data_IF_940094044855
#
_entry.id   IF_940094044855
#
_cell.length_a   1.000
_cell.length_b   1.000
_cell.length_c   1.000
_cell.angle_alpha   90.00
_cell.angle_beta   90.00
_cell.angle_gamma   90.00
#
_symmetry.space_group_name_H-M   'P 1'
#
loop_
_entity.id
_entity.type
_entity.pdbx_description
1 polymer ?
#
# COMPACT_ATOMS: atom_id res chain seq x y z
N UNK A 1 -35.37 4.32 30.05
CA UNK A 1 -34.00 5.11 30.03
C UNK A 1 -32.86 4.45 29.20
N UNK A 2 -33.30 3.22 29.98
CA UNK A 2 -31.78 2.32 29.69
C UNK A 2 -31.99 1.64 27.78
N UNK A 3 -33.18 1.25 27.91
CA UNK A 3 -33.39 1.16 26.25
C UNK A 3 -33.05 2.17 24.92
N UNK A 4 -33.41 3.30 25.28
CA UNK A 4 -32.65 4.75 25.04
C UNK A 4 -31.25 4.53 24.57
N UNK A 5 -30.39 4.35 25.65
CA UNK A 5 -28.83 4.05 25.63
C UNK A 5 -28.61 3.07 24.79
N UNK A 6 -29.25 2.03 24.95
CA UNK A 6 -29.00 0.38 24.12
C UNK A 6 -28.84 1.22 22.60
N UNK A 7 -30.30 1.86 21.72
CA UNK A 7 -30.25 2.49 20.78
C UNK A 7 -29.12 3.28 20.47
N UNK A 8 -28.83 4.24 21.16
CA UNK A 8 -28.16 4.83 21.16
C UNK A 8 -26.39 4.33 20.73
N UNK A 9 -26.17 3.64 21.96
CA UNK A 9 -24.68 2.89 21.50
C UNK A 9 -24.79 1.83 20.53
N UNK A 10 -26.27 1.46 19.55
CA UNK A 10 -26.28 0.17 18.63
C UNK A 10 -26.01 1.14 17.41
N UNK A 11 -26.43 2.46 17.46
CA UNK A 11 -26.41 3.25 16.04
C UNK A 11 -24.79 3.76 16.26
N UNK A 12 -24.12 3.80 17.33
CA UNK A 12 -22.95 4.36 17.66
C UNK A 12 -22.10 3.61 16.66
N UNK A 13 -22.09 2.07 17.33
CA UNK A 13 -21.31 1.18 16.72
C UNK A 13 -21.50 1.00 15.76
N UNK A 14 -22.47 0.61 14.87
CA UNK A 14 -22.89 0.38 13.49
C UNK A 14 -22.25 1.67 12.44
N UNK A 15 -22.39 3.20 13.05
CA UNK A 15 -21.31 3.94 12.24
C UNK A 15 -20.15 3.70 12.59
N UNK A 16 -19.20 3.35 13.36
CA UNK A 16 -18.40 3.73 13.52
C UNK A 16 -17.89 1.83 12.68
N UNK A 17 -18.39 0.98 12.71
CA UNK A 17 -17.76 -0.08 11.52
C UNK A 17 -18.06 0.24 10.60
N UNK A 18 -18.94 0.96 9.84
CA UNK A 18 -19.07 1.84 8.48
C UNK A 18 -17.82 2.39 8.07
N UNK A 19 -17.43 3.50 8.99
CA UNK A 19 -15.99 3.92 9.22
C UNK A 19 -14.86 3.31 8.74
N UNK A 20 -14.82 2.16 9.65
CA UNK A 20 -13.72 1.09 9.75
C UNK A 20 -14.08 0.19 8.22
N UNK A 21 -15.13 -0.14 7.90
CA UNK A 21 -15.17 -0.99 6.58
C UNK A 21 -14.87 -0.04 5.16
N UNK A 22 -15.28 1.08 5.60
CA UNK A 22 -14.44 2.20 4.33
C UNK A 22 -13.21 2.81 4.13
N UNK A 23 -12.42 2.85 5.56
CA UNK A 23 -11.56 3.09 5.70
C UNK A 23 -10.01 1.62 5.06
N UNK A 24 -10.77 0.70 5.61
CA UNK A 24 -10.38 -1.02 5.25
C UNK A 24 -10.50 -0.97 3.55
N UNK A 25 -11.64 -0.50 3.01
CA UNK A 25 -11.56 -0.84 1.55
C UNK A 25 -10.63 -0.15 0.62
N UNK A 26 -10.42 1.55 1.24
CA UNK A 26 -9.43 2.66 1.06
C UNK A 26 -7.77 1.78 1.49
N UNK A 27 -7.85 1.45 1.93
CA UNK A 27 -6.41 0.63 2.44
C UNK A 27 -6.21 -0.54 1.58
N UNK A 28 -7.09 -1.02 1.34
CA UNK A 28 -7.08 -2.79 0.13
C UNK A 28 -6.76 -2.13 -0.81
N UNK A 29 -7.41 -1.21 -1.61
CA UNK A 29 -7.22 -0.68 -2.69
C UNK A 29 -5.93 0.28 -2.72
N UNK A 30 -5.14 0.81 -2.18
CA UNK A 30 -3.62 1.35 -2.15
C UNK A 30 -2.48 0.17 -2.33
N UNK A 31 -2.92 -1.01 -1.56
CA UNK A 31 -2.12 -2.37 -1.82
C UNK A 31 -2.64 -2.89 -2.73
N UNK A 32 -3.50 -2.68 -3.61
CA UNK A 32 -3.55 -3.77 -5.03
C UNK A 32 -2.87 -2.37 -5.83
N UNK A 33 -2.85 -1.29 -5.69
CA UNK A 33 -1.94 -0.43 -6.57
C UNK A 33 -0.67 -0.58 -6.52
N UNK A 34 -0.12 -0.48 -4.79
CA UNK A 34 1.28 -0.66 -5.03
C UNK A 34 2.03 -1.85 -5.28
N UNK A 35 0.97 -3.02 -5.41
CA UNK A 35 1.38 -4.72 -5.85
C UNK A 35 1.17 -4.34 -7.31
N UNK A 36 0.14 -3.74 -8.13
CA UNK A 36 0.57 -3.64 -9.32
C UNK A 36 1.61 -2.51 -9.85
N UNK A 37 1.73 -1.76 -9.36
CA UNK A 37 3.17 -0.55 -9.31
C UNK A 37 4.47 -1.33 -9.00
N UNK A 38 4.48 -2.28 -8.36
CA UNK A 38 5.90 -3.30 -8.49
C UNK A 38 5.87 -4.09 -9.35
N UNK A 39 4.93 -4.55 -9.17
CA UNK A 39 5.24 -5.56 -10.49
C UNK A 39 5.61 -4.86 -12.31
N UNK A 40 5.41 -3.52 -12.04
CA UNK A 40 5.75 -2.61 -13.45
C UNK A 40 7.27 -2.17 -13.37
N UNK A 41 7.47 -2.43 -11.95
CA UNK A 41 9.39 -1.88 -11.73
C UNK A 41 9.42 -3.21 -11.75
N UNK A 42 9.20 -4.50 -12.04
CA UNK A 42 10.21 -5.52 -11.77
C UNK A 42 10.37 -5.83 -13.49
N UNK A 43 9.20 -5.32 -13.82
CA UNK A 43 9.42 -5.73 -15.55
C UNK A 43 10.80 -4.42 -15.63
N UNK A 44 10.31 -3.38 -15.44
CA UNK A 44 11.61 -2.49 -15.90
C UNK A 44 13.20 -2.53 -15.53
N UNK A 45 13.15 -3.60 -14.64
CA UNK A 45 14.49 -4.07 -13.70
C UNK A 45 14.98 -5.35 -14.65
N UNK A 46 13.87 -5.85 -15.04
CA UNK A 46 14.34 -7.24 -15.92
C UNK A 46 15.05 -6.87 -17.41
N UNK A 47 14.87 -5.54 -18.08
CA UNK A 47 15.19 -4.95 -18.97
C UNK A 47 16.52 -4.24 -18.36
N UNK A 48 16.85 -3.52 -17.65
CA UNK A 48 17.71 -2.34 -17.31
C UNK A 48 18.73 -2.83 -16.79
N UNK A 49 18.57 -4.22 -15.74
CA UNK A 49 19.86 -5.18 -14.87
C UNK A 49 21.52 -5.41 -16.11
N UNK A 50 20.42 -5.65 -17.59
CA UNK A 50 21.43 -6.11 -18.83
C UNK A 50 22.32 -4.43 -19.08
N UNK A 51 21.89 -3.45 -19.10
CA UNK A 51 22.19 -2.60 -19.18
C UNK A 51 22.94 -1.18 -18.55
N UNK A 52 23.04 -1.82 -16.92
CA UNK A 52 22.60 -0.37 -15.68
C UNK A 52 24.68 -0.38 -15.71
N UNK A 53 25.30 -1.44 -16.00
CA UNK A 53 26.73 -1.09 -16.46
C UNK A 53 27.41 -0.54 -17.19
N UNK A 54 26.72 -0.08 -18.63
CA UNK A 54 26.90 0.69 -19.36
C UNK A 54 26.00 2.18 -19.69
N UNK A 55 25.29 2.63 -18.27
CA UNK A 55 24.78 3.72 -18.48
C UNK A 55 24.63 3.72 -17.27
N UNK A 56 25.25 5.38 -16.78
CA UNK A 56 24.76 5.34 -15.47
C UNK A 56 23.75 5.98 -15.07
N UNK A 57 23.20 6.65 -16.03
CA UNK A 57 21.38 7.09 -16.03
C UNK A 57 20.54 5.84 -15.08
N UNK A 58 20.64 4.71 -16.12
CA UNK A 58 20.11 3.58 -15.83
C UNK A 58 20.34 2.91 -14.57
N UNK A 59 21.73 2.79 -13.85
CA UNK A 59 22.00 2.43 -12.63
C UNK A 59 21.48 3.24 -11.75
N UNK A 60 21.55 4.88 -11.87
CA UNK A 60 20.94 5.33 -10.99
C UNK A 60 19.18 4.75 -10.86
N UNK A 61 18.93 4.82 -11.75
CA UNK A 61 17.18 4.37 -11.75
C UNK A 61 17.18 3.49 -11.44
N UNK A 62 18.04 1.83 -11.39
CA UNK A 62 17.96 0.47 -10.50
C UNK A 62 17.99 0.88 -9.10
N UNK A 63 18.89 1.30 -9.08
CA UNK A 63 19.22 2.56 -7.35
C UNK A 63 17.82 2.27 -6.37
N UNK A 64 17.10 4.16 -7.06
CA UNK A 64 16.42 4.53 -7.02
C UNK A 64 14.83 3.61 -6.94
N UNK A 65 14.26 2.66 -7.53
CA UNK A 65 13.88 1.46 -7.73
C UNK A 65 13.98 0.22 -6.87
N UNK A 66 14.95 -0.01 -6.12
CA UNK A 66 15.55 -0.70 -4.98
C UNK A 66 14.92 -0.15 -3.81
N UNK A 67 15.36 1.25 -3.77
CA UNK A 67 15.15 1.95 -2.92
C UNK A 67 13.57 2.01 -2.15
N UNK A 68 12.39 2.51 -3.53
CA UNK A 68 11.29 2.43 -3.63
C UNK A 68 10.78 1.20 -2.79
N UNK A 69 11.45 -0.01 -3.30
CA UNK A 69 11.07 -1.30 -2.62
C UNK A 69 10.94 -1.67 -1.48
N UNK A 70 12.31 -1.41 -1.00
CA UNK A 70 13.10 -1.34 0.77
C UNK A 70 11.59 -0.26 1.60
N UNK A 71 11.28 1.03 0.75
CA UNK A 71 10.83 1.91 1.71
C UNK A 71 9.15 1.02 1.72
N UNK A 72 8.67 0.63 0.59
CA UNK A 72 7.38 -0.11 0.35
C UNK A 72 7.39 -1.50 1.20
N UNK A 73 8.59 -2.20 1.38
CA UNK A 73 8.56 -3.54 2.48
C UNK A 73 8.36 -3.10 3.70
N UNK A 74 8.80 -1.77 3.83
CA UNK A 74 9.03 -1.27 5.68
C UNK A 74 7.06 -0.97 5.79
N UNK A 75 6.73 -0.35 4.71
CA UNK A 75 5.15 0.06 5.06
C UNK A 75 4.24 -1.05 4.84
N UNK A 76 4.91 -2.43 4.31
CA UNK A 76 3.84 -3.42 4.49
C UNK A 76 4.03 -3.72 6.10
N UNK A 77 5.36 -3.97 6.29
CA UNK A 77 5.70 -4.94 7.77
C UNK A 77 4.50 -3.78 9.12
N UNK A 78 4.43 -2.04 8.54
CA UNK A 78 3.81 -1.52 9.61
C UNK A 78 2.15 -2.15 9.66
N UNK A 79 1.44 -2.80 8.56
CA UNK A 79 0.47 -3.14 8.41
C UNK A 79 -0.17 -4.83 8.55
N UNK A 80 0.94 -5.53 8.61
CA UNK A 80 1.12 -6.72 9.03
C UNK A 80 1.37 -7.20 10.75
#
# INVERSE_FOLDING_TARGET
MAEYIVCLLVEKVASQLIEETVYLSKVHGQFEWIEAEMRRMQCFLADADAKQDKDARIRNWVADIRDVAHDTDDVIDTFI
#
